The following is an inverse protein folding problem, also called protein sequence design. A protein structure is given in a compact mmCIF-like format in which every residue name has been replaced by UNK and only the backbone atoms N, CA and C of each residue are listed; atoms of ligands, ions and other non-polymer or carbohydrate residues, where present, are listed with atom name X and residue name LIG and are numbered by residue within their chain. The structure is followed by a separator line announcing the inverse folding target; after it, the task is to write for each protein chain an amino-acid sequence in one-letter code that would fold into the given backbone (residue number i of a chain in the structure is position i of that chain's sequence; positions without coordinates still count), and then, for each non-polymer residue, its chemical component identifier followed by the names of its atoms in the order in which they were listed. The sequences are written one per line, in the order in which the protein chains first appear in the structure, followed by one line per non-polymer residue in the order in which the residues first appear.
data_IF_286865621113
#
_entry.id   IF_286865621113
#
_cell.length_a   1.000
_cell.length_b   1.000
_cell.length_c   1.000
_cell.angle_alpha   90.00
_cell.angle_beta   90.00
_cell.angle_gamma   90.00
#
_symmetry.space_group_name_H-M   'P 1'
#
loop_
_entity.id
_entity.type
_entity.pdbx_description
1 polymer ?
#
# COMPACT_ATOMS: atom_id res chain seq x y z
N UNK A 1 -28.15 -43.25 -38.97
CA UNK A 1 -26.90 -44.24 -37.93
C UNK A 1 -25.78 -44.10 -38.29
N UNK A 2 -25.03 -43.28 -38.01
CA UNK A 2 -24.35 -41.86 -36.77
C UNK A 2 -23.92 -40.61 -37.09
N UNK A 3 -23.86 -39.80 -37.15
CA UNK A 3 -23.75 -38.85 -35.49
C UNK A 3 -22.63 -38.51 -35.10
N UNK A 4 -21.70 -37.46 -35.82
CA UNK A 4 -20.64 -36.87 -35.61
C UNK A 4 -21.00 -35.82 -34.76
N UNK A 5 -21.29 -35.92 -33.57
CA UNK A 5 -21.08 -34.43 -32.31
C UNK A 5 -19.87 -33.96 -32.15
N UNK A 6 -19.23 -32.75 -32.16
CA UNK A 6 -18.16 -32.03 -31.52
C UNK A 6 -19.24 -30.75 -31.44
N UNK A 7 -19.52 -30.60 -30.21
CA UNK A 7 -19.54 -29.63 -28.93
C UNK A 7 -18.49 -28.32 -29.61
N UNK A 8 -19.11 -26.85 -29.65
CA UNK A 8 -18.51 -25.82 -28.95
C UNK A 8 -17.45 -25.74 -28.11
N UNK A 9 -16.95 -25.07 -28.95
CA UNK A 9 -15.14 -24.11 -27.85
C UNK A 9 -15.37 -22.79 -28.33
N UNK A 10 -16.01 -22.15 -28.51
CA UNK A 10 -16.21 -20.26 -28.72
C UNK A 10 -14.25 -19.97 -27.73
N UNK A 11 -13.63 -20.04 -28.28
CA UNK A 11 -12.64 -19.43 -27.59
C UNK A 11 -12.77 -18.32 -26.91
N UNK A 12 -12.89 -18.53 -25.55
CA UNK A 12 -13.38 -17.44 -24.33
C UNK A 12 -12.02 -16.32 -24.58
N UNK A 13 -11.47 -15.23 -25.15
CA UNK A 13 -10.50 -14.20 -25.51
C UNK A 13 -10.09 -14.03 -23.41
N UNK A 14 -9.44 -14.77 -23.03
CA UNK A 14 -9.06 -14.46 -21.59
C UNK A 14 -8.07 -13.20 -22.10
N UNK A 15 -8.71 -12.14 -21.72
CA UNK A 15 -7.90 -10.59 -21.73
C UNK A 15 -6.73 -10.78 -20.01
N UNK A 16 -5.92 -11.17 -20.53
CA UNK A 16 -4.63 -11.47 -19.35
C UNK A 16 -4.72 -9.75 -18.66
N UNK A 17 -4.61 -9.81 -17.69
CA UNK A 17 -4.06 -8.77 -16.78
C UNK A 17 -3.01 -8.32 -17.00
N UNK A 18 -2.81 -7.26 -17.47
CA UNK A 18 -1.17 -6.88 -17.41
C UNK A 18 -0.20 -6.85 -16.38
N UNK A 19 1.28 -7.49 -16.56
CA UNK A 19 1.91 -7.82 -15.46
C UNK A 19 2.06 -5.92 -14.32
N UNK A 20 2.14 -5.79 -13.41
CA UNK A 20 2.46 -4.56 -13.17
C UNK A 20 4.13 -4.85 -13.16
N UNK A 21 4.71 -3.99 -14.17
CA UNK A 21 5.72 -3.42 -13.99
C UNK A 21 6.67 -2.89 -13.17
N UNK A 22 7.54 -3.56 -12.27
CA UNK A 22 7.88 -3.53 -11.31
C UNK A 22 9.32 -2.42 -11.80
N UNK A 23 9.17 -1.28 -12.48
CA UNK A 23 10.22 -0.55 -12.50
C UNK A 23 11.18 -0.68 -11.28
N UNK A 24 12.43 -1.14 -11.61
CA UNK A 24 13.24 -1.29 -10.55
C UNK A 24 14.25 0.35 -9.93
N UNK A 25 13.75 0.92 -8.83
CA UNK A 25 14.43 2.09 -7.94
C UNK A 25 15.95 2.03 -7.54
N UNK A 26 16.92 2.15 -8.35
CA UNK A 26 18.05 2.33 -8.23
C UNK A 26 18.61 1.87 -6.27
N UNK A 27 20.11 1.31 -6.47
CA UNK A 27 20.44 0.88 -4.59
C UNK A 27 21.03 2.02 -4.36
N UNK A 28 20.20 3.21 -3.96
CA UNK A 28 20.80 3.72 -2.92
C UNK A 28 19.73 3.96 -1.02
N UNK A 29 20.16 2.60 -0.29
CA UNK A 29 19.19 1.95 0.67
C UNK A 29 18.07 3.17 0.61
N UNK A 30 16.77 3.11 1.02
CA UNK A 30 15.89 3.37 1.97
C UNK A 30 15.39 2.22 2.40
N UNK A 31 15.41 2.38 3.65
CA UNK A 31 15.29 1.56 5.13
C UNK A 31 13.82 1.11 4.96
N UNK A 32 12.90 2.09 4.22
CA UNK A 32 11.41 1.59 4.18
C UNK A 32 11.48 0.64 2.91
N UNK A 33 10.88 -0.13 2.96
CA UNK A 33 10.87 -1.28 1.92
C UNK A 33 9.15 -1.43 1.45
N UNK A 34 9.06 -1.63 0.36
CA UNK A 34 7.60 -1.56 -1.03
C UNK A 34 6.83 -2.77 -0.15
N UNK A 35 7.10 -3.86 0.92
CA UNK A 35 6.44 -4.47 1.05
C UNK A 35 6.16 -4.22 2.64
N UNK A 36 7.05 -3.57 3.10
CA UNK A 36 6.98 -2.87 4.50
C UNK A 36 5.65 -1.57 4.69
N UNK A 37 5.76 -1.13 3.21
CA UNK A 37 4.31 -0.03 3.16
C UNK A 37 3.14 -0.45 2.93
N UNK A 38 3.23 -1.93 2.05
CA UNK A 38 1.99 -2.92 2.03
C UNK A 38 1.21 -3.07 3.63
N UNK A 39 2.34 -3.76 3.96
CA UNK A 39 1.91 -4.35 5.65
C UNK A 39 1.16 -3.13 6.56
N UNK A 40 2.05 -2.19 6.84
CA UNK A 40 1.62 -0.68 7.25
C UNK A 40 0.10 -0.37 7.19
N UNK A 41 0.06 -0.46 5.44
CA UNK A 41 -0.93 0.14 4.34
C UNK A 41 -2.25 -0.49 5.24
N UNK A 42 -2.13 -1.97 5.17
CA UNK A 42 -3.38 -2.62 5.30
C UNK A 42 -3.44 -2.91 6.66
N UNK A 43 -2.30 -3.03 7.71
CA UNK A 43 -2.58 -2.62 9.57
C UNK A 43 -3.87 -1.49 9.65
N UNK A 44 -3.40 -0.53 8.87
CA UNK A 44 -3.98 1.26 9.27
C UNK A 44 -5.48 0.76 8.74
N UNK A 45 -5.32 0.28 7.33
CA UNK A 45 -6.80 -0.22 6.96
C UNK A 45 -7.78 -0.79 8.16
N UNK A 46 -7.22 -1.86 8.33
CA UNK A 46 -8.02 -2.62 9.62
C UNK A 46 -7.90 -2.16 10.54
N UNK A 47 -7.13 -1.26 10.78
CA UNK A 47 -7.37 -0.44 12.14
C UNK A 47 -8.50 0.72 12.62
N UNK A 48 -8.55 0.97 11.24
CA UNK A 48 -9.45 2.44 11.32
C UNK A 48 -10.66 2.22 9.90
N UNK A 49 -10.94 0.79 9.84
CA UNK A 49 -11.76 0.03 9.09
C UNK A 49 -12.35 1.24 7.75
N UNK A 50 -10.82 1.71 7.46
CA UNK A 50 -11.25 2.44 5.89
C UNK A 50 -10.10 2.06 4.82
N UNK A 51 -10.62 2.06 3.90
CA UNK A 51 -10.05 2.03 2.67
C UNK A 51 -9.08 3.15 1.93
N UNK A 52 -9.43 3.86 2.02
CA UNK A 52 -8.95 5.32 1.62
C UNK A 52 -7.67 5.72 2.18
N UNK A 53 -6.86 5.04 3.00
CA UNK A 53 -5.36 5.27 3.43
C UNK A 53 -3.92 4.96 2.64
N UNK A 54 -3.65 5.84 1.89
CA UNK A 54 -2.67 6.05 1.63
C UNK A 54 -1.34 6.41 1.88
N UNK A 55 -0.14 5.55 1.99
CA UNK A 55 1.05 5.59 2.27
C UNK A 55 2.00 6.42 1.39
N UNK A 56 2.39 7.25 1.47
CA UNK A 56 3.49 8.19 0.84
C UNK A 56 4.91 8.35 1.73
N UNK A 57 5.86 7.81 0.64
CA UNK A 57 7.63 7.90 1.13
C UNK A 57 7.87 9.29 1.55
N UNK A 58 8.41 10.35 2.26
CA UNK A 58 9.27 10.89 2.12
C UNK A 58 10.75 11.26 1.43
N UNK A 59 11.37 12.05 1.47
CA UNK A 59 12.84 12.05 1.04
C UNK A 59 13.83 11.52 2.22
N UNK A 60 13.42 11.40 3.69
CA UNK A 60 13.53 10.94 4.87
C UNK A 60 13.51 9.76 4.89
N UNK A 61 14.84 9.31 5.69
CA UNK A 61 14.22 7.84 5.86
C UNK A 61 13.33 6.95 6.74
N UNK A 62 13.43 7.17 7.80
CA UNK A 62 12.90 7.17 9.20
C UNK A 62 11.56 7.39 9.65
N UNK A 63 10.95 8.21 7.89
CA UNK A 63 9.35 8.48 7.99
C UNK A 63 8.80 8.56 6.65
N UNK A 64 7.18 7.99 7.07
CA UNK A 64 6.47 8.32 5.99
C UNK A 64 5.13 9.31 6.20
N UNK A 65 4.46 9.51 5.42
CA UNK A 65 3.51 10.37 5.63
C UNK A 65 2.42 9.29 5.32
N UNK A 66 1.17 9.36 6.02
CA UNK A 66 -0.38 8.91 6.01
C UNK A 66 -1.11 9.52 5.50
N UNK A 67 -1.77 9.41 4.27
CA UNK A 67 -3.14 10.14 3.62
C UNK A 67 -4.08 9.24 3.66
N UNK A 68 -4.77 9.86 4.32
CA UNK A 68 -6.94 9.61 4.14
C UNK A 68 -7.42 10.53 3.23
N UNK A 69 -8.17 9.93 2.03
CA UNK A 69 -8.73 10.86 1.12
C UNK A 69 -8.01 11.85 1.02
N UNK A 70 -6.48 12.11 0.40
CA UNK A 70 -6.25 12.77 0.27
C UNK A 70 -6.10 13.95 0.80
N UNK A 71 -6.45 13.95 2.47
CA UNK A 71 -5.89 14.25 3.46
C UNK A 71 -4.52 14.18 4.18
N UNK A 72 -3.79 14.82 5.25
CA UNK A 72 -2.80 14.24 5.82
C UNK A 72 -3.50 13.80 6.99
N UNK A 73 -3.54 12.89 7.12
CA UNK A 73 -3.53 12.22 8.55
C UNK A 73 -2.70 12.64 9.70
N UNK A 74 -1.48 11.89 8.93
CA UNK A 74 0.02 11.92 9.90
C UNK A 74 1.16 11.75 9.67
N UNK A 75 2.22 11.47 10.48
CA UNK A 75 3.79 11.16 10.20
C UNK A 75 3.39 10.03 11.21
N UNK A 76 4.68 9.08 10.19
CA UNK A 76 4.85 7.66 11.10
C UNK A 76 6.05 7.67 10.86
N UNK A 77 6.52 7.74 11.81
CA UNK A 77 8.71 7.12 12.25
C UNK A 77 8.87 5.31 12.25
N UNK A 78 9.68 5.20 11.92
CA UNK A 78 10.11 3.70 11.78
C UNK A 78 11.54 3.86 12.24
N UNK A 79 12.13 3.36 13.62
CA UNK A 79 12.99 3.33 14.57
C UNK A 79 13.17 1.69 14.22
N UNK A 80 14.47 1.43 13.48
CA UNK A 80 14.91 0.55 13.23
C UNK A 80 16.47 0.43 14.20
N UNK A 81 16.81 1.12 14.93
CA UNK A 81 18.18 1.28 15.62
C UNK A 81 18.61 -0.31 15.88
N UNK A 82 17.77 -1.34 16.12
CA UNK A 82 17.75 -2.89 16.46
C UNK A 82 17.42 -4.06 15.55
N UNK A 83 18.34 -4.81 14.78
CA UNK A 83 17.96 -5.66 13.57
C UNK A 83 16.67 -6.67 14.27
N UNK A 84 16.26 -6.75 15.81
CA UNK A 84 15.30 -7.55 16.23
C UNK A 84 14.11 -6.88 17.01
N UNK A 85 14.59 -5.17 17.03
CA UNK A 85 12.94 -4.78 17.48
C UNK A 85 12.85 -3.34 16.72
N UNK A 86 12.11 -3.34 16.12
CA UNK A 86 11.03 -2.38 14.71
C UNK A 86 10.09 -1.94 15.33
N UNK A 87 10.29 -0.47 16.46
CA UNK A 87 8.94 0.25 16.63
C UNK A 87 8.43 0.97 15.43
N UNK A 88 7.42 1.61 15.76
CA UNK A 88 6.78 2.27 14.72
C UNK A 88 5.68 3.17 15.56
N UNK A 89 6.10 4.69 15.41
CA UNK A 89 5.47 5.79 15.85
C UNK A 89 4.50 6.59 15.12
N UNK A 90 3.30 6.36 15.43
CA UNK A 90 1.92 6.99 14.70
C UNK A 90 2.05 8.30 15.24
N UNK A 91 2.45 9.62 14.59
CA UNK A 91 1.78 11.10 15.16
C UNK A 91 0.55 11.29 14.16
N UNK A 92 -0.19 11.53 15.11
CA UNK A 92 -1.45 12.57 13.96
C UNK A 92 -1.41 13.84 14.94
N UNK A 93 -1.83 14.90 14.03
CA UNK A 93 -1.91 15.74 14.12
C UNK A 93 -3.31 16.48 14.19
N UNK A 94 -4.27 16.82 14.82
CA UNK A 94 -5.46 17.16 14.79
C UNK A 94 -5.21 18.50 14.86
N UNK A 95 -5.80 19.38 14.12
CA UNK A 95 -6.05 21.01 13.88
C UNK A 95 -6.87 21.66 14.45
N UNK A 96 -7.39 22.40 15.40
CA UNK A 96 -9.02 23.24 15.78
C UNK A 96 -9.57 22.96 14.41
N UNK A 97 -9.04 23.69 13.10
CA UNK A 97 -9.78 23.75 11.90
C UNK A 97 -10.23 22.92 11.75
N UNK A 98 -9.96 21.26 11.76
CA UNK A 98 -10.71 20.00 11.13
C UNK A 98 -11.44 19.74 12.15
N UNK A 99 -11.86 20.31 13.43
CA UNK A 99 -12.56 19.92 14.53
C UNK A 99 -14.25 20.39 14.15
N UNK A 100 -14.41 21.11 13.35
CA UNK A 100 -15.21 22.38 13.23
C UNK A 100 -16.20 22.01 12.01
N UNK A 101 -16.50 20.53 12.24
CA UNK A 101 -17.91 19.91 11.37
C UNK A 101 -18.81 19.49 11.53
#
# INVERSE_FOLDING_TARGET
MYGCRRTRQTCCRAVRPKPVRNNGSNPGVCHVTPALITRLRNYLCKRFDTEGITIRRRQVKDSVEVYLNDEILGILYIDDEDPNDVSYDLNISILEQDLDA
#
